data_IF_628079605787
#
_entry.id   IF_628079605787
#
_cell.length_a   1.000
_cell.length_b   1.000
_cell.length_c   1.000
_cell.angle_alpha   90.00
_cell.angle_beta   90.00
_cell.angle_gamma   90.00
#
_symmetry.space_group_name_H-M   'P 1'
#
loop_
_entity.id
_entity.type
_entity.pdbx_description
1 polymer ?
#
# COMPACT_ATOMS: atom_id res chain seq x y z
N UNK A 1 49.26 24.35 -42.26
CA UNK A 1 47.68 24.49 -42.42
C UNK A 1 47.41 23.52 -41.60
N UNK A 2 46.78 23.18 -40.44
CA UNK A 2 46.11 22.50 -39.67
C UNK A 2 44.57 22.96 -39.24
N UNK A 3 43.55 22.14 -39.71
CA UNK A 3 42.47 22.06 -39.86
C UNK A 3 41.92 21.89 -38.26
N UNK A 4 40.63 22.87 -37.61
CA UNK A 4 40.62 22.66 -36.41
C UNK A 4 39.32 21.54 -36.25
N UNK A 5 39.05 21.01 -35.69
CA UNK A 5 38.25 19.31 -35.33
C UNK A 5 37.04 19.98 -34.81
N UNK A 6 36.12 19.11 -35.46
CA UNK A 6 34.44 19.90 -35.36
C UNK A 6 33.90 19.29 -34.01
N UNK A 7 33.37 20.12 -33.53
CA UNK A 7 32.76 20.43 -32.24
C UNK A 7 31.13 19.41 -32.16
N UNK A 8 31.32 18.16 -31.95
CA UNK A 8 30.69 16.95 -31.37
C UNK A 8 29.13 17.73 -30.89
N UNK A 9 27.88 18.04 -30.84
CA UNK A 9 26.97 18.50 -30.45
C UNK A 9 26.82 17.51 -29.13
N UNK A 10 26.36 17.91 -28.01
CA UNK A 10 26.08 16.83 -26.97
C UNK A 10 24.58 16.66 -26.97
N UNK A 11 24.09 15.22 -27.65
CA UNK A 11 22.67 14.85 -27.66
C UNK A 11 22.52 14.58 -26.36
N UNK A 12 21.60 15.73 -25.41
CA UNK A 12 20.60 15.72 -24.58
C UNK A 12 20.04 14.49 -24.55
N UNK A 13 19.99 13.58 -23.24
CA UNK A 13 18.98 12.45 -22.84
C UNK A 13 18.03 13.11 -22.68
N UNK A 14 17.02 12.91 -23.65
CA UNK A 14 15.70 13.20 -23.00
C UNK A 14 14.65 12.08 -22.33
N UNK A 15 14.79 12.53 -21.08
CA UNK A 15 14.15 12.45 -19.78
C UNK A 15 13.13 12.21 -20.08
N UNK A 16 12.08 10.36 -20.79
CA UNK A 16 11.13 10.44 -20.55
C UNK A 16 9.93 10.89 -19.15
N UNK A 17 9.36 11.92 -19.94
CA UNK A 17 8.28 12.42 -18.47
C UNK A 17 6.85 11.48 -19.21
N UNK A 18 7.16 10.37 -18.71
CA UNK A 18 6.15 9.81 -18.37
C UNK A 18 5.73 9.80 -16.75
N UNK A 19 4.35 10.89 -16.76
CA UNK A 19 4.47 10.99 -14.99
C UNK A 19 3.98 9.93 -14.35
N UNK A 20 5.41 9.68 -13.23
CA UNK A 20 5.31 8.83 -12.12
C UNK A 20 4.44 8.20 -12.46
N UNK A 21 3.78 6.76 -12.90
CA UNK A 21 2.49 6.15 -12.75
C UNK A 21 1.94 5.73 -11.87
N UNK A 22 1.00 6.48 -11.14
CA UNK A 22 0.62 5.97 -9.23
C UNK A 22 0.60 4.79 -9.32
N UNK A 23 1.09 3.96 -8.16
CA UNK A 23 1.86 3.04 -7.93
C UNK A 23 0.66 2.81 -6.36
N UNK A 24 -0.18 1.94 -6.55
CA UNK A 24 -0.74 1.45 -4.99
C UNK A 24 -0.19 0.00 -4.67
N UNK A 25 0.14 0.20 -3.35
CA UNK A 25 -0.36 -1.29 -2.53
C UNK A 25 -1.58 -1.46 -1.45
N UNK A 26 -1.67 -2.48 -1.87
CA UNK A 26 -3.02 -3.05 -1.07
C UNK A 26 -2.90 -3.86 0.41
N UNK A 27 -3.47 -3.72 1.36
CA UNK A 27 -2.53 -4.73 2.57
C UNK A 27 -3.83 -5.39 2.81
N UNK A 28 -3.69 -7.04 2.16
CA UNK A 28 -5.03 -7.57 3.07
C UNK A 28 -5.67 -8.12 1.99
N UNK A 29 -6.10 -9.64 1.77
CA UNK A 29 -7.36 -10.07 0.34
C UNK A 29 -8.46 -10.85 1.01
N UNK A 30 -8.99 -10.39 1.86
CA UNK A 30 -9.97 -10.54 2.35
C UNK A 30 -11.49 -9.95 1.89
N UNK A 31 -12.86 -10.28 2.47
CA UNK A 31 -13.69 -9.54 2.15
C UNK A 31 -13.86 -8.33 2.23
N UNK A 32 -13.46 -7.22 2.69
CA UNK A 32 -12.73 -5.91 2.53
C UNK A 32 -11.71 -5.71 1.34
N UNK A 33 -10.64 -6.19 1.39
CA UNK A 33 -9.45 -5.95 0.49
C UNK A 33 -10.37 -6.54 -0.82
N UNK A 34 -11.24 -7.49 -1.15
CA UNK A 34 -11.85 -8.02 -2.55
C UNK A 34 -13.07 -7.22 -3.27
N UNK A 35 -13.23 -6.44 -2.14
CA UNK A 35 -14.59 -4.92 -2.32
C UNK A 35 -13.69 -4.37 -2.92
N UNK A 36 -12.58 -3.25 -2.03
CA UNK A 36 -11.81 -2.40 -2.42
C UNK A 36 -11.44 -2.77 -3.47
N UNK A 37 -10.15 -3.87 -4.15
CA UNK A 37 -9.50 -3.90 -5.53
C UNK A 37 -10.70 -4.54 -6.57
N UNK A 38 -12.17 -4.65 -6.68
CA UNK A 38 -12.74 -4.76 -7.65
C UNK A 38 -13.75 -3.42 -7.64
N UNK A 39 -13.74 -2.59 -6.92
CA UNK A 39 -13.86 -1.04 -7.01
C UNK A 39 -13.16 -0.45 -7.52
N UNK A 40 -11.60 -0.74 -7.61
CA UNK A 40 -10.28 -0.05 -8.02
C UNK A 40 -10.72 -0.62 -9.52
N UNK A 41 -10.21 -1.67 -9.65
CA UNK A 41 -10.30 -2.16 -11.02
C UNK A 41 -11.53 -1.58 -11.67
N UNK A 42 -12.93 -1.21 -11.58
CA UNK A 42 -14.00 -0.90 -12.42
C UNK A 42 -13.97 0.61 -12.35
N UNK A 43 -12.54 1.16 -11.30
CA UNK A 43 -12.68 2.42 -11.35
C UNK A 43 -12.11 3.05 -13.19
N UNK A 44 -12.75 4.27 -13.73
CA UNK A 44 -11.98 4.80 -15.32
C UNK A 44 -10.64 4.92 -14.89
N UNK A 45 -9.84 5.39 -13.78
CA UNK A 45 -8.39 5.80 -13.79
C UNK A 45 -7.72 4.38 -13.76
N UNK A 46 -8.23 3.36 -13.81
CA UNK A 46 -7.50 2.09 -13.40
C UNK A 46 -6.33 1.96 -14.09
N UNK A 47 -6.47 2.58 -15.58
CA UNK A 47 -5.63 2.21 -16.66
C UNK A 47 -4.58 3.07 -16.60
N UNK A 48 -4.51 4.24 -15.60
CA UNK A 48 -2.95 5.31 -15.35
C UNK A 48 -2.64 4.59 -14.29
N UNK A 49 -3.12 3.73 -13.36
CA UNK A 49 -2.46 3.41 -12.55
C UNK A 49 -1.72 2.09 -12.20
N UNK A 50 -0.69 1.53 -11.39
CA UNK A 50 -0.42 0.59 -10.95
C UNK A 50 -0.89 -0.32 -10.26
N UNK A 51 -1.54 -1.70 -9.88
CA UNK A 51 -2.17 -1.77 -8.37
C UNK A 51 -1.43 -3.64 -7.88
N UNK A 52 -1.06 -3.62 -7.19
CA UNK A 52 -0.21 -3.99 -6.13
C UNK A 52 -0.94 -4.86 -4.98
N UNK A 53 -1.00 -5.82 -4.78
CA UNK A 53 -1.81 -6.51 -3.73
C UNK A 53 -0.43 -7.45 -2.61
N UNK A 54 -0.53 -7.18 -1.66
CA UNK A 54 0.63 -7.90 -0.52
C UNK A 54 -0.39 -9.07 -0.17
N UNK A 55 -0.24 -9.96 -0.51
CA UNK A 55 -0.64 -11.39 0.43
C UNK A 55 0.26 -12.57 1.22
N UNK A 56 -0.16 -13.13 2.05
CA UNK A 56 0.45 -14.35 2.45
C UNK A 56 0.88 -15.15 1.44
N UNK A 57 2.27 -15.73 1.27
CA UNK A 57 2.83 -16.88 0.79
C UNK A 57 1.28 -18.28 1.02
N UNK A 58 0.85 -18.71 1.82
CA UNK A 58 -0.34 -19.85 1.95
C UNK A 58 -1.12 -19.41 0.92
N UNK A 59 -1.19 -18.06 1.40
CA UNK A 59 -2.68 -17.62 -0.06
C UNK A 59 -2.20 -17.81 -1.38
N UNK A 60 -1.35 -17.05 -1.49
CA UNK A 60 -0.50 -17.51 -3.29
C UNK A 60 -0.59 -19.24 -3.26
N UNK A 61 0.10 -19.70 -2.38
CA UNK A 61 -0.38 -21.32 -2.43
C UNK A 61 -1.42 -22.12 -1.98
N UNK A 62 -2.60 -21.41 -2.32
CA UNK A 62 -3.68 -22.18 -1.60
C UNK A 62 -4.30 -22.89 -2.47
N UNK A 63 -4.92 -24.58 -1.97
CA UNK A 63 -5.26 -25.36 -2.50
C UNK A 63 -7.10 -25.44 -2.85
N UNK A 64 -7.54 -24.16 -1.67
CA UNK A 64 -8.74 -23.60 -2.21
C UNK A 64 -9.08 -23.27 -3.66
N UNK A 65 -10.63 -24.14 -4.19
CA UNK A 65 -10.99 -23.69 -5.30
C UNK A 65 -11.25 -22.20 -5.29
N UNK A 66 -11.95 -22.07 -4.19
CA UNK A 66 -12.45 -20.21 -4.22
C UNK A 66 -11.41 -19.37 -4.48
N UNK A 67 -10.78 -19.44 -3.47
CA UNK A 67 -9.28 -18.51 -3.14
C UNK A 67 -8.77 -18.50 -4.36
N UNK A 68 -8.02 -19.59 -4.55
CA UNK A 68 -7.81 -19.79 -6.65
C UNK A 68 -8.39 -19.02 -7.59
N UNK A 69 -9.64 -19.17 -7.45
CA UNK A 69 -10.67 -17.97 -8.43
C UNK A 69 -10.43 -16.81 -8.13
N UNK A 70 -10.49 -16.50 -6.45
CA UNK A 70 -10.04 -14.20 -6.37
C UNK A 70 -8.56 -14.41 -6.86
N UNK A 71 -7.75 -14.72 -7.07
CA UNK A 71 -6.44 -14.96 -7.38
C UNK A 71 -6.31 -14.46 -8.78
N UNK A 72 -7.10 -15.35 -9.65
CA UNK A 72 -7.61 -15.09 -11.21
C UNK A 72 -8.24 -14.19 -11.36
N UNK A 73 -9.15 -13.83 -10.91
CA UNK A 73 -9.84 -12.59 -10.96
C UNK A 73 -9.05 -11.30 -10.61
N UNK A 74 -8.13 -10.88 -10.11
CA UNK A 74 -7.54 -10.13 -9.80
C UNK A 74 -6.51 -10.22 -10.72
N UNK A 75 -5.29 -10.93 -11.00
CA UNK A 75 -4.51 -11.00 -12.15
C UNK A 75 -5.42 -11.21 -13.57
N UNK A 76 -6.36 -10.80 -13.62
CA UNK A 76 -7.35 -10.61 -14.96
C UNK A 76 -7.62 -9.16 -15.09
N UNK A 77 -7.72 -8.59 -14.05
CA UNK A 77 -7.59 -6.85 -14.23
C UNK A 77 -5.84 -6.78 -14.16
N UNK A 78 -4.87 -7.26 -14.34
CA UNK A 78 -3.79 -6.63 -14.63
C UNK A 78 -2.92 -6.63 -13.39
N UNK A 79 -3.70 -6.69 -11.94
CA UNK A 79 -3.20 -6.46 -10.76
C UNK A 79 -1.58 -7.87 -10.18
N UNK A 80 -0.95 -6.86 -9.58
CA UNK A 80 0.38 -7.75 -9.35
C UNK A 80 0.22 -8.17 -7.80
N UNK A 81 0.52 -9.49 -7.24
CA UNK A 81 0.19 -10.54 -6.51
C UNK A 81 1.55 -10.15 -5.81
N UNK A 82 1.93 -10.08 -4.48
CA UNK A 82 3.73 -9.83 -4.53
C UNK A 82 3.39 -10.52 -2.61
N UNK A 83 3.92 -11.23 -2.28
CA UNK A 83 4.18 -12.46 -1.22
C UNK A 83 4.68 -11.00 -0.24
N UNK A 84 3.80 -11.27 0.90
CA UNK A 84 4.10 -10.51 2.05
C UNK A 84 3.77 -10.97 3.47
N UNK A 85 4.43 -10.50 4.42
CA UNK A 85 3.69 -10.94 5.82
C UNK A 85 3.72 -9.96 6.44
N UNK A 86 2.69 -8.89 6.76
CA UNK A 86 1.84 -7.60 7.69
C UNK A 86 2.35 -7.98 8.96
N UNK A 87 1.97 -8.87 9.45
CA UNK A 87 1.75 -9.22 11.30
C UNK A 87 3.54 -9.59 11.69
N UNK A 88 3.82 -10.99 10.74
CA UNK A 88 5.24 -11.24 11.13
C UNK A 88 6.59 -10.55 10.89
N UNK A 89 6.37 -9.41 9.64
CA UNK A 89 7.30 -8.94 9.34
C UNK A 89 7.72 -7.56 10.22
N UNK A 90 8.75 -7.04 9.95
CA UNK A 90 9.15 -5.82 11.10
C UNK A 90 8.69 -4.58 10.03
N UNK A 91 9.04 -3.65 10.65
CA UNK A 91 8.77 -2.30 10.18
C UNK A 91 9.82 -1.87 9.08
N UNK A 92 11.00 -2.18 9.46
CA UNK A 92 11.94 -2.15 8.46
C UNK A 92 11.34 -2.69 7.22
N UNK A 93 10.96 -4.32 7.38
CA UNK A 93 11.04 -4.86 6.23
C UNK A 93 9.90 -4.04 5.36
N UNK A 94 8.65 -4.03 6.05
CA UNK A 94 7.87 -3.54 5.30
C UNK A 94 7.87 -2.26 4.55
N UNK A 95 8.86 -0.99 5.27
CA UNK A 95 9.03 -0.42 4.81
C UNK A 95 10.05 -0.12 3.53
N UNK A 96 10.81 -1.00 4.00
CA UNK A 96 11.62 -1.66 2.01
C UNK A 96 10.56 -2.04 0.96
N UNK A 97 9.83 -2.42 1.20
CA UNK A 97 8.52 -3.08 0.28
C UNK A 97 8.12 -1.37 -0.24
N UNK A 98 7.31 -0.78 1.17
CA UNK A 98 6.26 0.20 0.88
C UNK A 98 6.97 1.36 -0.32
N UNK A 99 8.33 1.52 0.33
CA UNK A 99 9.22 3.05 -0.28
C UNK A 99 8.40 2.42 -1.97
N UNK A 100 8.53 1.51 -2.86
CA UNK A 100 7.89 1.52 -4.10
C UNK A 100 6.93 2.10 -4.49
N UNK A 101 6.04 2.56 -4.02
CA UNK A 101 4.55 2.43 -3.87
C UNK A 101 4.03 4.19 -3.70
N UNK A 102 3.48 4.33 -4.23
CA UNK A 102 2.86 6.03 -4.13
C UNK A 102 1.75 6.19 -2.97
N UNK A 103 1.00 4.96 -2.98
CA UNK A 103 0.02 4.73 -2.19
C UNK A 103 -0.23 3.38 -1.37
N UNK A 104 -0.30 3.29 -0.18
CA UNK A 104 -0.51 2.25 0.49
C UNK A 104 -1.99 2.47 1.39
N UNK A 105 -2.93 1.18 0.62
CA UNK A 105 -3.92 0.81 1.35
C UNK A 105 -4.31 -0.40 2.44
N UNK A 106 -4.75 -0.27 3.79
CA UNK A 106 -4.63 -0.97 4.29
C UNK A 106 -6.35 -1.75 4.68
N UNK A 107 -6.05 -2.84 4.07
CA UNK A 107 -7.90 -3.97 4.60
C UNK A 107 -7.43 -4.94 5.13
N UNK A 108 -6.33 -5.23 6.57
CA UNK A 108 -5.81 -5.91 6.86
C UNK A 108 -7.14 -6.43 8.22
N UNK A 109 -7.81 -5.69 9.02
CA UNK A 109 -8.37 -5.37 10.12
C UNK A 109 -7.46 -5.55 10.98
N UNK A 110 -7.95 -6.27 12.52
CA UNK A 110 -7.73 -6.41 13.36
C UNK A 110 -7.32 -7.98 13.17
N UNK A 111 -7.13 -8.62 12.12
CA UNK A 111 -6.68 -9.76 12.12
C UNK A 111 -5.59 -9.49 12.30
N UNK A 112 -4.65 -9.14 12.43
CA UNK A 112 -3.26 -9.03 12.59
C UNK A 112 -2.94 -8.75 14.14
N UNK A 113 -3.55 -8.75 15.03
CA UNK A 113 -3.86 -8.37 16.73
C UNK A 113 -2.95 -6.84 17.06
N UNK A 114 -2.78 -6.70 18.13
CA UNK A 114 -2.60 -5.86 18.53
C UNK A 114 -1.46 -5.31 18.31
N UNK A 115 -0.58 -4.14 18.18
CA UNK A 115 0.46 -3.14 17.12
C UNK A 115 0.28 -3.56 15.59
N UNK A 116 -0.06 -3.96 15.33
CA UNK A 116 -0.19 -4.00 13.44
C UNK A 116 -0.23 -2.57 12.94
N UNK A 117 -1.13 -2.47 13.51
CA UNK A 117 -1.70 -1.03 12.80
C UNK A 117 -1.03 0.04 12.94
N UNK A 118 -0.43 0.30 14.39
CA UNK A 118 0.66 1.02 14.53
C UNK A 118 1.83 0.84 14.31
N UNK A 119 2.58 -0.65 13.85
CA UNK A 119 3.95 -0.92 13.06
C UNK A 119 3.47 -0.76 11.51
N UNK A 120 2.02 -0.62 10.88
CA UNK A 120 1.97 -0.31 9.77
C UNK A 120 2.25 0.96 9.41
N UNK A 121 1.69 1.77 10.19
CA UNK A 121 1.78 3.67 10.32
C UNK A 121 3.22 3.74 9.90
N UNK A 122 4.05 3.60 11.29
CA UNK A 122 5.38 3.34 11.08
C UNK A 122 6.29 3.28 10.02
N UNK A 123 5.59 1.71 9.56
CA UNK A 123 6.46 1.63 7.57
C UNK A 123 6.32 2.58 7.21
N UNK A 124 5.12 2.76 7.00
CA UNK A 124 4.51 3.80 5.88
C UNK A 124 5.74 5.34 6.33
N UNK A 125 5.45 5.85 7.32
CA UNK A 125 6.03 6.72 7.46
C UNK A 125 7.89 6.68 7.30
N UNK A 126 8.55 5.50 8.00
CA UNK A 126 9.49 5.25 7.56
C UNK A 126 9.86 5.19 6.05
N UNK A 127 8.66 4.60 5.10
CA UNK A 127 8.93 4.66 3.78
C UNK A 127 8.60 6.18 2.94
N UNK A 128 8.65 6.91 3.76
CA UNK A 128 7.84 8.10 3.06
C UNK A 128 6.91 8.31 2.67
N UNK A 129 5.71 7.41 2.13
CA UNK A 129 4.69 7.40 1.23
C UNK A 129 3.64 8.77 1.30
N UNK A 130 3.54 8.96 0.42
CA UNK A 130 2.65 10.23 -0.25
C UNK A 130 1.47 9.82 0.40
N UNK A 131 0.79 8.88 0.41
CA UNK A 131 -1.12 8.45 0.78
C UNK A 131 -0.71 7.27 1.27
N UNK A 132 -1.59 7.54 2.37
CA UNK A 132 -1.92 5.81 3.28
C UNK A 132 -3.17 6.33 4.06
N UNK A 133 -3.88 5.13 3.50
CA UNK A 133 -5.52 5.34 3.88
C UNK A 133 -5.63 4.02 5.18
N UNK A 134 -5.25 4.09 6.32
CA UNK A 134 -5.44 2.91 7.18
C UNK A 134 -6.77 2.69 7.58
N UNK A 135 -6.81 0.92 8.33
CA UNK A 135 -7.65 0.62 8.29
C UNK A 135 -9.00 1.12 9.06
N UNK A 136 -9.76 1.73 8.73
CA UNK A 136 -10.89 2.47 9.57
C UNK A 136 -12.08 2.59 8.98
N UNK A 137 -12.47 1.19 8.31
CA UNK A 137 -13.65 1.06 7.67
C UNK A 137 -14.99 0.39 8.57
N UNK A 138 -16.17 1.28 8.73
CA UNK A 138 -17.60 0.42 9.67
C UNK A 138 -17.58 0.72 11.36
N UNK A 139 -16.34 1.70 11.62
CA UNK A 139 -16.87 2.21 13.02
C UNK A 139 -16.45 4.35 12.36
N UNK A 140 -17.19 5.11 13.12
CA UNK A 140 -16.91 5.85 13.80
C UNK A 140 -15.95 6.47 14.96
N UNK A 141 -14.57 6.75 14.76
CA UNK A 141 -13.81 6.99 16.03
C UNK A 141 -13.51 8.12 15.94
N UNK A 142 -14.37 9.35 16.24
CA UNK A 142 -14.66 10.43 16.36
C UNK A 142 -15.54 10.40 17.62
N UNK A 143 -16.28 9.12 17.66
CA UNK A 143 -17.28 8.68 18.85
C UNK A 143 -16.84 8.01 20.04
N UNK A 144 -15.41 7.16 19.74
CA UNK A 144 -15.24 6.03 20.90
C UNK A 144 -14.00 6.91 21.63
N UNK A 145 -14.33 6.93 22.77
CA UNK A 145 -13.83 7.44 23.82
C UNK A 145 -12.53 6.25 23.94
N UNK A 146 -11.25 6.75 24.72
CA UNK A 146 -10.32 6.29 24.58
C UNK A 146 -10.24 5.35 25.87
N UNK A 147 -11.28 5.64 26.60
CA UNK A 147 -11.26 4.45 28.31
C UNK A 147 -12.52 3.75 27.65
N UNK A 148 -13.67 3.81 27.05
CA UNK A 148 -14.60 2.87 26.91
C UNK A 148 -13.47 1.72 25.31
N UNK A 149 -12.92 2.16 24.64
CA UNK A 149 -12.18 1.04 23.28
C UNK A 149 -12.03 -0.02 23.69
N UNK A 150 -12.48 -1.14 23.35
CA UNK A 150 -11.76 -2.25 23.42
C UNK A 150 -9.80 -1.94 23.07
N UNK A 151 -8.99 -2.55 23.86
CA UNK A 151 -7.45 -2.25 23.14
C UNK A 151 -7.01 -1.91 21.76
N UNK A 152 -7.99 -2.54 20.67
CA UNK A 152 -7.43 -2.49 19.25
C UNK A 152 -8.05 -1.02 18.72
N UNK A 153 -9.66 -0.43 18.93
CA UNK A 153 -9.48 1.03 18.88
C UNK A 153 -8.50 2.19 19.21
N UNK A 154 -7.83 1.99 20.12
CA UNK A 154 -6.97 2.75 20.46
C UNK A 154 -5.55 2.76 19.51
N UNK A 155 -5.33 2.05 18.88
CA UNK A 155 -4.10 1.87 17.93
C UNK A 155 -5.03 2.96 16.35
N UNK A 156 -5.97 2.70 16.42
CA UNK A 156 -7.04 3.59 15.24
C UNK A 156 -6.85 4.71 15.59
N UNK A 157 -7.43 5.13 16.71
CA UNK A 157 -7.17 6.49 17.39
C UNK A 157 -5.82 7.19 16.89
N UNK A 158 -4.98 6.10 17.94
CA UNK A 158 -2.92 7.04 17.61
C UNK A 158 -2.80 7.27 15.76
N UNK A 159 -3.09 6.65 15.31
CA UNK A 159 -2.71 6.42 13.76
C UNK A 159 -3.15 7.91 13.54
N UNK A 160 -4.48 8.28 13.64
CA UNK A 160 -5.54 8.96 13.24
C UNK A 160 -4.96 10.41 13.85
N UNK A 161 -4.50 10.59 15.28
CA UNK A 161 -3.91 11.70 16.22
C UNK A 161 -2.32 12.13 15.70
N UNK A 162 -1.55 11.63 15.03
CA UNK A 162 -0.34 11.16 15.10
C UNK A 162 0.76 11.47 16.31
N UNK A 163 -0.49 11.05 17.32
CA UNK A 163 0.80 10.86 19.02
C UNK A 163 1.77 10.10 18.29
N UNK A 164 3.04 10.58 18.78
CA UNK A 164 4.70 10.57 18.91
C UNK A 164 4.74 9.85 17.36
N UNK A 165 4.64 9.69 16.59
CA UNK A 165 5.02 9.30 15.17
C UNK A 165 5.65 10.57 14.75
N UNK A 166 7.44 10.64 14.19
CA UNK A 166 7.61 11.64 13.50
C UNK A 166 7.44 11.84 12.15
N UNK A 167 6.75 12.56 11.90
CA UNK A 167 6.22 12.70 10.46
C UNK A 167 4.97 13.30 10.29
N UNK A 168 4.74 13.68 9.30
CA UNK A 168 3.20 14.21 8.76
C UNK A 168 2.28 13.62 7.56
N UNK A 169 0.95 12.51 8.08
CA UNK A 169 0.67 12.06 7.05
C UNK A 169 -0.63 12.48 5.94
N UNK A 170 -0.37 13.19 5.49
CA UNK A 170 -1.67 13.72 4.60
C UNK A 170 -2.71 12.76 3.93
N UNK A 171 -4.06 13.36 4.98
CA UNK A 171 -5.05 12.89 4.56
C UNK A 171 -5.51 12.80 3.36
#
# INVERSE_FOLDING_TARGET
MATPPTAAKSEGTQKSTIPDAESILALGMDELGMAVLRSIAHHPSFATVSVSIMVRSSTLATTSPAKAAELRELKSYGMNLIPGDVVNWTETELASYFQRYHTIISCTGFVGGRGVQIKLAGAVLSANIKRYFPWQFGVDYDIIDYESAQDLFNEQLYVRGGGGLTGSLAW
#
